data_IF_013012745613
#
_entry.id   IF_013012745613
#
_cell.length_a   1.000
_cell.length_b   1.000
_cell.length_c   1.000
_cell.angle_alpha   90.00
_cell.angle_beta   90.00
_cell.angle_gamma   90.00
#
_symmetry.space_group_name_H-M   'P 1'
#
loop_
_entity.id
_entity.type
_entity.pdbx_description
1 polymer ?
#
# COMPACT_ATOMS: atom_id res chain seq x y z
N UNK A 1 10.58 -8.79 -5.74
CA UNK A 1 9.67 -9.08 -5.34
C UNK A 1 8.13 -9.71 -5.81
N UNK A 2 7.83 -10.87 -4.84
CA UNK A 2 6.75 -11.27 -4.86
C UNK A 2 5.27 -10.06 -3.99
N UNK A 3 4.45 -9.67 -4.68
CA UNK A 3 3.35 -8.94 -4.22
C UNK A 3 3.33 -9.46 -2.62
N UNK A 4 3.43 -10.44 -2.39
CA UNK A 4 3.06 -11.37 -0.82
C UNK A 4 4.04 -11.00 0.37
N UNK A 5 5.32 -11.52 -0.72
CA UNK A 5 6.24 -11.49 -0.18
C UNK A 5 6.62 -9.86 0.46
N UNK A 6 6.84 -8.75 -0.22
CA UNK A 6 6.97 -7.26 -0.08
C UNK A 6 6.06 -7.13 0.64
N UNK A 7 4.90 -7.18 1.11
CA UNK A 7 3.16 -6.70 2.02
C UNK A 7 3.97 -7.14 2.95
N UNK A 8 3.82 -8.74 3.38
CA UNK A 8 4.60 -9.16 4.55
C UNK A 8 5.19 -8.60 5.11
N UNK A 9 6.23 -8.27 4.56
CA UNK A 9 7.73 -6.96 5.24
C UNK A 9 6.67 -5.81 5.55
N UNK A 10 6.53 -5.37 4.80
CA UNK A 10 6.21 -3.90 4.90
C UNK A 10 4.70 -3.94 5.78
N UNK A 11 4.18 -4.73 6.05
CA UNK A 11 3.47 -4.72 6.79
C UNK A 11 3.76 -4.70 8.27
N UNK A 12 4.56 -5.37 8.60
CA UNK A 12 5.18 -5.91 10.15
C UNK A 12 6.31 -4.83 10.49
N UNK A 13 6.57 -3.86 9.49
CA UNK A 13 7.78 -2.60 9.71
C UNK A 13 6.64 -1.87 10.01
N UNK A 14 5.29 -1.71 9.03
CA UNK A 14 4.74 -0.44 9.62
C UNK A 14 3.79 -0.75 10.89
N UNK A 15 3.09 -2.02 11.25
CA UNK A 15 1.82 -2.02 12.42
C UNK A 15 2.67 -3.00 13.35
N UNK A 16 4.24 -3.31 13.36
CA UNK A 16 4.50 -4.43 14.60
C UNK A 16 4.12 -5.36 14.64
N UNK A 17 3.14 -6.09 13.86
CA UNK A 17 2.29 -7.18 13.68
C UNK A 17 2.24 -7.99 12.30
N UNK A 18 2.55 -9.61 12.60
CA UNK A 18 2.64 -10.10 11.24
C UNK A 18 1.38 -10.14 10.21
N UNK A 19 1.57 -10.31 9.06
CA UNK A 19 0.80 -10.17 7.91
C UNK A 19 -0.20 -11.54 7.60
N UNK A 20 -1.40 -11.48 7.83
CA UNK A 20 -2.29 -13.02 7.84
C UNK A 20 -2.12 -13.20 6.03
N UNK A 21 -1.30 -13.85 5.02
CA UNK A 21 -1.52 -14.14 3.99
C UNK A 21 -3.07 -14.45 3.05
N UNK A 22 -3.63 -15.03 4.09
CA UNK A 22 -4.78 -15.49 3.84
C UNK A 22 -5.93 -14.19 3.37
N UNK A 23 -5.39 -13.38 3.63
CA UNK A 23 -6.07 -12.05 4.34
C UNK A 23 -5.65 -11.06 2.75
N UNK A 24 -4.45 -11.52 2.11
CA UNK A 24 -4.40 -10.39 0.99
C UNK A 24 -4.99 -10.37 -0.64
N UNK A 25 -5.69 -9.67 -0.84
CA UNK A 25 -6.43 -9.43 -1.93
C UNK A 25 -5.69 -7.79 -2.94
N UNK A 26 -4.58 -9.31 -3.23
CA UNK A 26 -3.78 -8.20 -4.55
C UNK A 26 -4.29 -7.61 -5.54
N UNK A 27 -5.88 -8.04 -6.18
CA UNK A 27 -6.56 -7.99 -7.10
C UNK A 27 -7.17 -6.31 -6.96
N UNK A 28 -7.45 -6.07 -5.51
CA UNK A 28 -7.77 -4.96 -4.76
C UNK A 28 -6.63 -4.31 -4.10
N UNK A 29 -5.83 -4.65 -4.75
CA UNK A 29 -4.50 -4.07 -3.40
C UNK A 29 -4.52 -3.51 -1.79
N UNK A 30 -5.27 -4.88 -1.44
CA UNK A 30 -5.44 -4.69 -0.23
C UNK A 30 -4.51 -6.07 0.85
N UNK A 31 -3.71 -5.29 1.80
CA UNK A 31 -3.10 -6.63 2.21
C UNK A 31 -3.71 -7.06 3.32
N UNK A 32 -4.22 -6.24 4.23
CA UNK A 32 -5.10 -6.97 5.15
C UNK A 32 -5.21 -5.88 6.57
N UNK A 33 -5.38 -6.04 7.56
CA UNK A 33 -5.77 -5.11 8.77
C UNK A 33 -5.19 -5.66 10.03
N UNK A 34 -4.45 -4.75 10.76
CA UNK A 34 -3.80 -4.22 11.97
C UNK A 34 -5.27 -4.37 13.10
N UNK A 35 -4.51 -3.79 14.30
CA UNK A 35 -5.40 -3.42 14.93
C UNK A 35 -5.55 -2.17 14.87
N UNK A 36 -4.98 -0.89 14.13
CA UNK A 36 -5.11 0.36 14.16
C UNK A 36 -5.21 0.63 12.35
N UNK A 37 -4.92 0.06 11.50
CA UNK A 37 -5.31 0.20 10.12
C UNK A 37 -5.39 -0.40 9.31
N UNK A 38 -6.24 -0.47 8.20
CA UNK A 38 -6.06 -1.25 6.77
C UNK A 38 -5.07 -0.94 5.86
N UNK A 39 -4.40 -1.99 5.79
CA UNK A 39 -2.95 -1.55 5.00
C UNK A 39 -3.25 -2.25 4.07
N UNK A 40 -2.91 -1.42 2.51
CA UNK A 40 -2.95 -1.35 1.00
C UNK A 40 -1.48 -0.93 0.28
N UNK A 41 -1.20 -1.72 -0.37
CA UNK A 41 -0.44 -2.32 -1.05
C UNK A 41 -0.56 -2.13 -2.51
N UNK A 42 -0.16 -0.92 -3.41
CA UNK A 42 -0.67 -0.86 -4.68
C UNK A 42 0.76 -0.94 -5.75
N UNK A 43 1.28 -2.03 -5.63
CA UNK A 43 2.64 -3.00 -6.32
C UNK A 43 2.63 -4.01 -7.23
N UNK A 44 3.11 -4.08 -8.06
CA UNK A 44 3.18 -5.17 -9.68
C UNK A 44 4.76 -4.96 -9.85
N UNK A 45 5.25 -6.39 -9.53
CA UNK A 45 6.82 -6.85 -9.97
C UNK A 45 7.12 -6.29 -11.60
N UNK A 46 6.57 -5.40 -11.86
CA UNK A 46 6.52 -4.51 -13.48
C UNK A 46 7.32 -3.35 -13.35
N UNK A 47 8.55 -3.20 -13.89
CA UNK A 47 8.87 -1.71 -13.60
C UNK A 47 8.37 -0.70 -14.38
N UNK A 48 7.97 -1.08 -16.03
CA UNK A 48 7.05 -0.52 -16.46
C UNK A 48 5.34 0.53 -15.49
N UNK A 49 5.06 -0.89 -14.80
CA UNK A 49 3.96 -0.12 -13.74
C UNK A 49 4.52 0.59 -12.96
N UNK A 50 5.64 0.48 -12.21
CA UNK A 50 6.10 1.11 -11.01
C UNK A 50 6.11 2.80 -11.78
N UNK A 51 6.58 3.07 -12.83
CA UNK A 51 6.60 4.02 -13.36
C UNK A 51 5.48 4.71 -13.84
N UNK A 52 4.47 4.15 -14.20
CA UNK A 52 3.48 4.46 -14.80
C UNK A 52 2.55 4.88 -13.55
N UNK A 53 1.33 5.83 -13.88
CA UNK A 53 0.57 6.90 -13.20
C UNK A 53 -0.35 5.84 -12.09
N UNK A 54 -0.71 4.44 -12.84
CA UNK A 54 -1.14 3.42 -11.84
C UNK A 54 -0.79 2.85 -10.86
N UNK A 55 0.59 3.12 -10.36
CA UNK A 55 0.87 2.61 -9.51
C UNK A 55 1.31 3.63 -8.44
N UNK A 56 0.67 5.00 -8.63
CA UNK A 56 0.52 5.92 -8.03
C UNK A 56 -0.32 5.57 -7.29
N UNK A 57 -0.61 6.55 -5.31
CA UNK A 57 -1.80 6.81 -5.20
C UNK A 57 -2.54 7.61 -5.36
N UNK A 58 -3.95 7.72 -5.83
CA UNK A 58 -4.52 8.35 -6.82
C UNK A 58 -5.65 9.06 -5.57
N UNK A 59 -6.66 10.29 -5.60
CA UNK A 59 -7.56 10.68 -4.83
C UNK A 59 -8.79 9.54 -5.13
N UNK A 60 -9.02 9.15 -6.22
CA UNK A 60 -10.18 8.18 -6.42
C UNK A 60 -10.18 6.79 -5.46
N UNK A 61 -8.77 6.23 -5.61
CA UNK A 61 -8.60 5.23 -4.44
C UNK A 61 -8.47 5.69 -3.29
N UNK A 62 -8.16 6.59 -2.79
CA UNK A 62 -8.01 7.14 -1.51
C UNK A 62 -9.86 7.36 -1.05
N UNK A 63 -10.23 7.52 -1.84
CA UNK A 63 -12.30 7.93 -1.71
C UNK A 63 -12.52 6.56 -1.80
N UNK A 64 -12.22 5.26 -2.33
CA UNK A 64 -12.63 4.27 -2.52
C UNK A 64 -12.38 3.56 -1.25
N UNK A 65 -11.02 3.53 -0.56
CA UNK A 65 -11.12 2.75 0.58
C UNK A 65 -11.59 3.28 1.88
N UNK A 66 -11.69 4.72 1.58
CA UNK A 66 -12.20 5.93 2.75
C UNK A 66 -13.89 5.34 3.22
N UNK A 67 -15.06 4.67 2.23
CA UNK A 67 -15.72 4.36 2.11
C UNK A 67 -15.82 2.83 4.17
N UNK A 68 -14.81 2.86 3.92
CA UNK A 68 -14.97 1.80 5.16
C UNK A 68 -14.08 2.66 6.94
N UNK A 69 -14.51 2.83 7.26
CA UNK A 69 -14.44 4.02 8.36
C UNK A 69 -14.20 3.27 9.87
N UNK A 70 -13.84 2.44 9.73
CA UNK A 70 -13.56 1.46 11.03
C UNK A 70 -12.52 2.12 11.82
N UNK A 71 -11.31 1.82 10.45
CA UNK A 71 -10.33 2.31 10.60
C UNK A 71 -9.19 2.93 9.72
N UNK A 72 -8.33 3.91 10.39
CA UNK A 72 -7.31 4.15 9.57
C UNK A 72 -6.19 3.55 8.17
N UNK A 73 -6.65 3.95 7.43
CA UNK A 73 -5.89 3.56 5.62
C UNK A 73 -4.81 3.29 5.77
N UNK A 74 -4.13 2.90 5.93
CA UNK A 74 -2.42 3.09 5.59
C UNK A 74 -1.73 2.62 4.15
N UNK A 75 -1.75 3.60 3.27
CA UNK A 75 -1.12 3.24 1.80
C UNK A 75 -0.05 3.15 1.64
N UNK A 76 0.64 1.84 1.05
CA UNK A 76 2.04 1.41 0.32
C UNK A 76 1.79 1.63 -1.09
N UNK A 77 2.43 2.97 -1.94
CA UNK A 77 2.49 3.48 -3.45
C UNK A 77 4.11 4.11 -3.74
N UNK A 78 5.24 3.54 -4.83
CA UNK A 78 5.68 3.96 -5.08
C UNK A 78 5.67 6.13 -4.95
N UNK A 79 4.40 6.17 -5.52
CA UNK A 79 4.07 7.71 -5.67
C UNK A 79 2.93 7.78 -5.07
N UNK A 80 2.62 8.91 -5.31
CA UNK A 80 1.17 9.62 -4.97
C UNK A 80 1.00 10.54 -5.99
N UNK A 81 -0.25 10.87 -6.67
CA UNK A 81 -0.98 12.28 -7.10
C UNK A 81 -1.88 13.37 -6.49
N UNK A 82 -1.62 12.81 -5.16
CA UNK A 82 -3.11 13.54 -4.24
C UNK A 82 -2.02 14.16 -2.97
N UNK A 83 -2.43 15.15 -2.85
CA UNK A 83 -2.19 16.30 -1.34
C UNK A 83 -2.86 15.75 -0.27
N UNK A 84 -1.68 15.89 0.74
CA UNK A 84 -1.90 15.18 2.12
C UNK A 84 -3.55 15.78 2.68
N UNK A 85 -3.47 17.25 2.16
CA UNK A 85 -4.53 17.50 2.64
C UNK A 85 -6.00 16.95 2.30
N UNK A 86 -5.67 16.39 1.46
CA UNK A 86 -7.11 15.68 0.89
C UNK A 86 -7.09 14.56 1.27
N UNK A 87 -5.86 13.21 1.68
CA UNK A 87 -6.03 12.36 2.20
C UNK A 87 -6.10 12.38 4.04
N UNK A 88 -5.95 13.75 4.79
CA UNK A 88 -6.35 13.45 6.00
C UNK A 88 -7.93 13.32 6.33
N UNK A 89 -8.44 13.95 5.57
CA UNK A 89 -10.18 14.11 6.39
C UNK A 89 -10.88 12.60 5.65
N UNK A 90 -9.50 12.20 4.66
CA UNK A 90 -10.38 10.74 4.23
C UNK A 90 -9.64 9.32 5.41
N UNK A 91 -9.03 10.05 6.71
CA UNK A 91 -8.42 8.82 7.33
C UNK A 91 -7.27 8.02 6.60
N UNK A 92 -7.30 8.72 5.34
CA UNK A 92 -5.98 7.94 4.11
C UNK A 92 -4.13 8.49 4.93
N UNK A 93 -3.33 7.32 5.13
CA UNK A 93 -2.41 7.94 5.11
C UNK A 93 -1.59 7.34 3.88
N UNK A 94 -0.23 8.22 3.49
CA UNK A 94 0.79 7.16 2.37
C UNK A 94 1.63 6.92 2.90
N UNK A 95 2.36 6.24 2.64
CA UNK A 95 3.50 5.48 2.71
C UNK A 95 4.58 5.28 2.00
N UNK A 96 5.83 5.91 1.65
CA UNK A 96 6.58 5.65 -0.05
C UNK A 96 7.26 3.80 0.09
N UNK A 97 6.88 3.67 -0.88
CA UNK A 97 7.61 1.93 -0.76
C UNK A 97 9.32 2.62 -0.86
N UNK A 98 9.83 1.63 -0.14
CA UNK A 98 11.16 1.96 -0.13
C UNK A 98 11.96 1.66 -1.14
N UNK A 99 12.96 2.27 -1.73
CA UNK A 99 13.78 2.15 -3.16
C UNK A 99 14.52 0.93 -2.82
N UNK A 100 14.64 0.36 -2.11
CA UNK A 100 15.29 -0.80 -1.64
C UNK A 100 14.85 -2.20 -2.53
N UNK A 101 13.71 -2.26 -2.99
CA UNK A 101 12.86 -3.31 -3.69
C UNK A 101 13.40 -3.11 -4.86
N UNK A 102 14.02 -1.78 -5.21
CA UNK A 102 14.83 -2.03 -6.89
C UNK A 102 16.12 -2.84 -7.25
N UNK A 103 16.43 -3.06 -5.65
CA UNK A 103 17.96 -3.81 -6.02
C UNK A 103 17.78 -5.23 -5.41
N UNK A 104 16.67 -6.10 -5.31
CA UNK A 104 16.61 -7.64 -5.91
C UNK A 104 15.92 -7.98 -7.16
N UNK A 105 17.39 -7.32 -8.17
CA UNK A 105 17.55 -8.11 -9.62
C UNK A 105 18.81 -8.38 -10.06
N UNK A 106 19.82 -8.23 -8.76
CA UNK A 106 21.19 -9.02 -8.64
C UNK A 106 21.05 -10.24 -7.54
N UNK A 107 20.79 -10.99 -7.64
CA UNK A 107 21.39 -12.40 -7.05
C UNK A 107 21.52 -13.57 -8.12
#
# INVERSE_FOLDING_TARGET
PDYASIGAWLFHTATGEPLDLSSIKEKRSYLGESSAFHVWLIYEPKLEFLKSRDAALTLSFAEKIAKKTDKRHLVFAPARFVPNKMLLPLGVEYAPLPFALYRFEKG
#
